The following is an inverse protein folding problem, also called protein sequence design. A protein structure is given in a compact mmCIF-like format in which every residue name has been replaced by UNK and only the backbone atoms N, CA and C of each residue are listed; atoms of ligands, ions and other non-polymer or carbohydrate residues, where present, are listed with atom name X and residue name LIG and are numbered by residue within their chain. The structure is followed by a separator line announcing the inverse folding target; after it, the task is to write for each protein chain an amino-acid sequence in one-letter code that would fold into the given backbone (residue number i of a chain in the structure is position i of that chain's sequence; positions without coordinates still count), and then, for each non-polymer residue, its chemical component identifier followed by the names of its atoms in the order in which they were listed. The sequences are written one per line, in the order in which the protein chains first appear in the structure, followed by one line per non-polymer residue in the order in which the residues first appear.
data_IF_747336618030
#
_entry.id   IF_747336618030
#
_cell.length_a   1.000
_cell.length_b   1.000
_cell.length_c   1.000
_cell.angle_alpha   90.00
_cell.angle_beta   90.00
_cell.angle_gamma   90.00
#
_symmetry.space_group_name_H-M   'P 1'
#
loop_
_entity.id
_entity.type
_entity.pdbx_description
1 polymer ?
#
# COMPACT_ATOMS: atom_id res chain seq x y z
N UNK A 1 -5.38 -7.00 10.37
CA UNK A 1 -6.72 -6.86 9.95
C UNK A 1 -6.09 -5.38 9.11
N UNK A 2 -7.74 -5.35 8.70
CA UNK A 2 -7.47 -4.18 7.50
C UNK A 2 -6.92 -2.66 7.89
N UNK A 3 -7.32 -2.21 8.90
CA UNK A 3 -6.36 -1.11 9.55
C UNK A 3 -4.90 -0.92 9.65
N UNK A 4 -4.03 -2.30 9.98
CA UNK A 4 -2.92 -2.32 9.98
C UNK A 4 -2.32 -2.42 8.94
N UNK A 5 -3.36 -3.60 7.84
CA UNK A 5 -2.79 -3.10 6.33
C UNK A 5 -2.80 -1.75 5.54
N UNK A 6 -4.06 -0.87 5.88
CA UNK A 6 -3.63 0.28 5.26
C UNK A 6 -2.79 0.96 5.53
N UNK A 7 -2.37 0.97 7.07
CA UNK A 7 -1.26 1.89 7.61
C UNK A 7 -0.20 1.93 6.94
N UNK A 8 0.10 0.56 6.86
CA UNK A 8 1.30 0.16 6.75
C UNK A 8 1.51 0.53 5.05
N UNK A 9 0.48 0.08 4.05
CA UNK A 9 0.54 0.32 2.61
C UNK A 9 0.63 1.82 2.77
N UNK A 10 0.12 3.03 3.48
CA UNK A 10 0.01 4.23 3.43
C UNK A 10 1.39 4.55 3.82
N UNK A 11 2.27 4.18 4.61
CA UNK A 11 3.54 4.69 5.26
C UNK A 11 4.69 4.20 3.93
N UNK A 12 4.26 3.00 3.07
CA UNK A 12 5.07 2.72 2.14
C UNK A 12 4.48 3.72 0.36
N UNK A 13 3.69 3.91 0.98
CA UNK A 13 3.41 4.88 -0.31
C UNK A 13 4.10 6.20 0.27
N UNK A 14 3.56 6.66 1.07
CA UNK A 14 4.44 7.44 1.06
C UNK A 14 5.99 7.84 0.96
N UNK A 15 6.98 6.78 1.14
CA UNK A 15 7.83 6.98 0.99
C UNK A 15 8.36 6.80 -0.56
N UNK A 16 7.71 6.13 -1.26
CA UNK A 16 7.74 5.72 -2.55
C UNK A 16 7.44 6.97 -3.46
N UNK A 17 6.52 7.41 -3.33
CA UNK A 17 6.19 8.45 -3.78
C UNK A 17 6.48 10.16 -3.13
N UNK A 18 7.19 10.18 -2.52
CA UNK A 18 7.63 11.26 -1.32
C UNK A 18 6.44 11.93 -1.43
N UNK A 19 5.18 11.23 -0.24
CA UNK A 19 3.65 12.28 -0.04
C UNK A 19 3.90 12.28 1.29
N UNK A 20 3.13 13.11 1.72
CA UNK A 20 2.77 13.00 3.32
C UNK A 20 1.41 12.00 3.35
N UNK A 21 1.21 11.89 4.36
CA UNK A 21 -0.09 10.66 4.84
C UNK A 21 -1.02 10.88 3.90
N UNK A 22 -1.49 12.46 4.00
CA UNK A 22 -2.77 12.43 3.59
C UNK A 22 -2.62 12.16 2.47
N UNK A 23 -1.97 12.65 1.45
CA UNK A 23 -1.77 12.21 -0.15
C UNK A 23 -1.58 11.23 -0.41
N UNK A 24 -0.81 10.48 0.22
CA UNK A 24 -0.75 8.73 0.27
C UNK A 24 -1.98 7.68 0.25
N UNK A 25 -2.88 8.34 1.35
CA UNK A 25 -4.21 7.61 1.63
C UNK A 25 -4.94 7.66 0.30
N UNK A 26 -4.92 9.21 -0.21
CA UNK A 26 -6.19 9.72 -0.75
C UNK A 26 -5.40 8.61 -2.01
N UNK A 27 -4.39 8.48 -2.57
CA UNK A 27 -3.60 7.48 -3.56
C UNK A 27 -4.22 6.32 -3.74
N UNK A 28 -4.02 5.78 -2.45
CA UNK A 28 -4.33 3.96 -2.04
C UNK A 28 -5.89 4.58 -2.29
N UNK A 29 -6.14 5.16 -1.69
CA UNK A 29 -8.23 5.28 -2.17
C UNK A 29 -8.53 5.09 -3.04
N UNK A 30 -7.58 5.80 -3.90
CA UNK A 30 -8.46 6.43 -5.29
C UNK A 30 -8.44 4.97 -5.93
N UNK A 31 -6.94 4.17 -5.67
CA UNK A 31 -6.54 3.06 -6.70
C UNK A 31 -7.30 1.90 -6.03
N UNK A 32 -8.10 1.77 -5.21
CA UNK A 32 -9.16 0.80 -4.58
C UNK A 32 -10.34 1.14 -5.47
N UNK A 33 -10.40 2.77 -5.39
CA UNK A 33 -12.14 2.71 -6.06
C UNK A 33 -11.82 2.55 -7.64
N UNK A 34 -10.58 3.09 -8.47
CA UNK A 34 -11.03 2.52 -10.11
C UNK A 34 -10.51 1.07 -10.26
N UNK A 35 -10.04 0.52 -9.01
CA UNK A 35 -10.12 -1.19 -9.50
C UNK A 35 -11.16 -1.50 -8.73
N UNK A 36 -12.16 -0.93 -8.11
CA UNK A 36 -13.50 -1.80 -7.41
C UNK A 36 -12.90 -2.80 -6.72
N UNK A 37 -12.06 -2.89 -5.58
CA UNK A 37 -11.42 -3.34 -4.67
C UNK A 37 -11.92 -2.75 -2.96
N UNK A 38 -11.68 -3.62 -2.18
CA UNK A 38 -11.47 -2.92 -0.91
C UNK A 38 -9.83 -2.67 -0.86
N UNK A 39 -9.96 -1.39 0.03
CA UNK A 39 -9.10 -0.87 0.21
C UNK A 39 -7.77 -1.77 1.14
N UNK A 40 -8.80 -2.69 2.05
CA UNK A 40 -7.69 -3.75 2.74
C UNK A 40 -6.93 -4.46 2.16
N UNK A 41 -7.55 -5.12 1.04
CA UNK A 41 -7.13 -6.00 0.00
C UNK A 41 -5.89 -5.13 -0.89
N UNK A 42 -6.44 -4.10 -1.22
CA UNK A 42 -5.29 -3.19 -2.08
C UNK A 42 -4.37 -2.58 -1.56
N UNK A 43 -4.30 -2.63 -0.08
CA UNK A 43 -2.87 -2.03 0.87
C UNK A 43 -2.85 -3.63 1.16
N UNK A 44 -2.87 -4.54 1.30
CA UNK A 44 -2.39 -5.96 1.13
C UNK A 44 -1.17 -6.22 -0.07
N UNK A 45 -1.91 -6.10 -0.60
CA UNK A 45 -1.14 -6.14 -2.00
C UNK A 45 -0.02 -5.37 -2.36
N UNK A 46 -0.16 -4.11 -1.62
CA UNK A 46 0.95 -3.29 -1.74
C UNK A 46 2.24 -3.36 -0.92
N UNK A 47 1.78 -4.25 0.19
CA UNK A 47 2.59 -4.71 1.35
C UNK A 47 3.68 -5.95 0.71
N UNK A 48 2.90 -6.77 -0.02
CA UNK A 48 3.02 -7.88 -0.63
C UNK A 48 4.29 -7.64 -1.92
N UNK A 49 3.94 -6.31 -2.75
CA UNK A 49 4.90 -6.67 -3.23
C UNK A 49 6.19 -5.83 -2.80
N UNK A 50 5.58 -4.80 -2.12
CA UNK A 50 7.14 -4.19 -1.20
C UNK A 50 8.16 -5.60 -0.84
N UNK A 51 7.35 -6.45 -0.02
CA UNK A 51 8.10 -7.71 0.44
C UNK A 51 9.01 -8.36 0.02
N UNK A 52 8.38 -8.34 -1.80
CA UNK A 52 8.78 -9.17 -2.44
C UNK A 52 9.71 -8.61 -3.24
N UNK A 53 10.07 -7.44 -3.63
CA UNK A 53 10.91 -6.54 -4.23
C UNK A 53 12.79 -5.95 -2.63
N UNK A 54 11.69 -6.45 -1.82
CA UNK A 54 13.29 -6.19 -1.05
C UNK A 54 13.23 -7.44 -0.09
N UNK A 55 12.81 -8.19 -0.50
CA UNK A 55 13.33 -9.50 0.17
C UNK A 55 14.32 -10.08 -0.67
N UNK A 56 15.75 -10.65 -0.15
CA UNK A 56 16.57 -11.16 -0.66
C UNK A 56 16.22 -12.55 -1.42
N UNK A 57 15.81 -12.82 -1.14
CA UNK A 57 15.36 -14.34 -1.58
C UNK A 57 15.63 -15.22 -2.49
N UNK A 58 15.65 -15.84 -2.47
CA UNK A 58 15.71 -16.19 -3.00
C UNK A 58 15.40 -17.12 -3.73
N UNK A 59 14.93 -17.28 -3.73
CA UNK A 59 14.90 -17.80 -4.09
C UNK A 59 14.83 -18.38 -4.13
#
# INVERSE_FOLDING_TARGET
DGDRSINVATGITMMQYRLPRAAAFELLRSAARSQRRKLADLAQEVIDTCDRLHSPRKS
#
